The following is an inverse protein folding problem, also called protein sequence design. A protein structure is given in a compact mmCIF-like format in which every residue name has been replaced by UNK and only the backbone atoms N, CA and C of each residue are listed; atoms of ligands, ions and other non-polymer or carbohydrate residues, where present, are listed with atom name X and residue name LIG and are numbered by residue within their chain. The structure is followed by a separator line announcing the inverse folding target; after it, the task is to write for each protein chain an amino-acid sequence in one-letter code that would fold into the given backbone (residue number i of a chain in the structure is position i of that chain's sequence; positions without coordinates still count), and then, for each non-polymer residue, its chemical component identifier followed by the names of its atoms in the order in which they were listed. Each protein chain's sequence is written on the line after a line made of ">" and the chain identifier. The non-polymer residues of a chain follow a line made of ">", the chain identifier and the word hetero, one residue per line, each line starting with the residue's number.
data_IF_109830285008
#
_entry.id   IF_109830285008
#
_cell.length_a   1.000
_cell.length_b   1.000
_cell.length_c   1.000
_cell.angle_alpha   90.00
_cell.angle_beta   90.00
_cell.angle_gamma   90.00
#
_symmetry.space_group_name_H-M   'P 1'
#
loop_
_entity.id
_entity.type
_entity.pdbx_description
1 polymer ?
#
# COMPACT_ATOMS: atom_id res chain seq x y z
N UNK A 1 47.00 16.23 -19.87
CA UNK A 1 45.79 16.26 -19.00
C UNK A 1 46.54 16.79 -17.96
N UNK A 2 46.38 17.91 -17.80
CA UNK A 2 45.86 19.11 -16.81
C UNK A 2 45.56 18.53 -15.21
N UNK A 3 46.38 18.42 -14.52
CA UNK A 3 46.13 18.66 -12.84
C UNK A 3 46.49 19.60 -12.82
N UNK A 4 45.27 20.07 -12.02
CA UNK A 4 45.72 21.90 -11.32
C UNK A 4 45.80 21.38 -9.70
N UNK A 5 46.83 20.96 -9.30
CA UNK A 5 47.26 20.85 -7.39
C UNK A 5 46.74 22.33 -7.10
N UNK A 6 45.69 22.27 -5.86
CA UNK A 6 45.42 23.06 -4.99
C UNK A 6 46.84 23.39 -4.05
N UNK A 7 47.08 24.07 -3.70
CA UNK A 7 48.24 24.03 -2.31
C UNK A 7 47.64 23.89 -0.87
N UNK A 8 46.62 23.06 -0.49
CA UNK A 8 46.29 22.49 0.74
C UNK A 8 46.01 21.01 0.71
N UNK A 9 47.06 20.61 1.18
CA UNK A 9 46.73 18.86 1.02
C UNK A 9 45.77 18.28 1.79
N UNK A 10 44.68 18.97 2.04
CA UNK A 10 43.31 18.31 2.46
C UNK A 10 42.85 17.44 1.90
N UNK A 11 42.38 16.00 1.98
CA UNK A 11 40.79 15.53 1.79
C UNK A 11 40.11 16.06 1.74
N UNK A 12 39.32 16.22 0.20
CA UNK A 12 37.82 16.52 0.42
C UNK A 12 37.03 15.57 1.14
N UNK A 13 36.05 16.66 2.33
CA UNK A 13 35.48 15.72 2.59
C UNK A 13 34.29 14.81 1.72
N UNK A 14 34.60 13.54 1.61
CA UNK A 14 33.42 12.75 0.67
C UNK A 14 32.00 12.94 1.23
N UNK A 15 30.91 13.79 0.26
CA UNK A 15 29.90 14.21 0.60
C UNK A 15 29.17 13.17 1.33
N UNK A 16 29.08 13.41 2.42
CA UNK A 16 28.40 11.94 3.35
C UNK A 16 27.17 12.01 3.42
N UNK A 17 26.32 11.78 2.02
CA UNK A 17 25.25 11.16 2.25
C UNK A 17 25.05 10.42 2.93
N UNK A 18 24.23 9.91 3.96
CA UNK A 18 24.23 8.84 4.67
C UNK A 18 23.73 7.24 3.65
N UNK A 19 24.27 6.86 3.01
CA UNK A 19 24.01 5.24 2.63
C UNK A 19 22.98 4.61 3.48
N UNK A 20 21.76 4.89 3.35
CA UNK A 20 20.45 4.38 4.24
C UNK A 20 20.55 2.95 3.64
N UNK A 21 21.53 1.79 4.51
CA UNK A 21 21.57 0.37 4.31
C UNK A 21 19.97 -0.14 4.57
N UNK A 22 18.80 0.12 3.04
CA UNK A 22 17.73 -0.50 2.79
C UNK A 22 18.34 -1.70 2.21
N UNK A 23 18.57 -2.57 3.04
CA UNK A 23 18.92 -4.41 2.89
C UNK A 23 19.01 -5.01 4.31
N UNK A 24 17.83 -5.00 5.15
CA UNK A 24 17.33 -6.39 5.45
C UNK A 24 16.88 -6.84 4.70
N UNK A 25 17.39 -7.87 4.65
CA UNK A 25 16.99 -9.34 3.73
C UNK A 25 15.74 -9.75 4.81
N UNK A 26 14.97 -9.52 4.62
CA UNK A 26 13.70 -9.91 5.45
C UNK A 26 13.89 -11.60 5.39
N UNK A 27 14.59 -12.26 5.71
CA UNK A 27 14.22 -13.62 5.60
C UNK A 27 12.70 -13.75 5.48
N UNK A 28 12.77 -15.07 4.32
CA UNK A 28 10.75 -15.55 4.21
C UNK A 28 10.62 -16.27 5.34
N UNK A 29 9.09 -16.23 6.36
CA UNK A 29 9.44 -16.84 7.26
C UNK A 29 9.04 -18.68 7.14
N UNK A 30 9.69 -19.26 8.17
CA UNK A 30 9.70 -20.17 7.99
C UNK A 30 8.40 -20.86 7.80
N UNK A 31 8.30 -22.36 7.34
CA UNK A 31 7.09 -22.83 7.40
C UNK A 31 6.05 -22.63 8.38
N UNK A 32 6.88 -23.10 9.60
CA UNK A 32 6.29 -23.38 11.58
C UNK A 32 5.75 -21.92 11.37
N UNK A 33 6.37 -20.66 10.73
CA UNK A 33 6.23 -18.90 11.41
C UNK A 33 4.85 -18.83 10.46
N UNK A 34 4.98 -19.49 9.49
CA UNK A 34 3.20 -18.59 8.44
C UNK A 34 2.35 -19.85 9.45
N UNK A 35 2.53 -21.07 9.80
CA UNK A 35 1.42 -21.64 10.54
C UNK A 35 0.90 -20.70 11.31
N UNK A 36 1.89 -20.39 12.65
CA UNK A 36 1.48 -20.00 13.70
C UNK A 36 0.80 -18.79 13.72
N UNK A 37 1.36 -17.64 12.62
CA UNK A 37 0.70 -16.50 12.28
C UNK A 37 -0.98 -16.96 11.44
N UNK A 38 -0.97 -18.29 10.83
CA UNK A 38 -2.36 -18.41 10.16
C UNK A 38 -3.48 -18.51 11.55
N UNK A 39 -3.26 -20.04 12.13
CA UNK A 39 -4.01 -19.54 13.76
C UNK A 39 -4.07 -18.70 14.74
N UNK A 40 -2.85 -17.73 14.49
CA UNK A 40 -3.41 -16.46 15.55
C UNK A 40 -4.39 -15.73 15.29
N UNK A 41 -4.07 -15.46 13.96
CA UNK A 41 -5.50 -14.67 12.63
C UNK A 41 -6.60 -15.21 12.57
N UNK A 42 -6.63 -16.54 12.77
CA UNK A 42 -8.03 -17.16 12.67
C UNK A 42 -8.89 -17.49 14.12
N UNK A 43 -7.44 -17.38 15.44
CA UNK A 43 -8.25 -17.62 16.21
C UNK A 43 -8.74 -16.10 16.59
N UNK A 44 -8.18 -14.98 16.16
CA UNK A 44 -8.76 -13.65 16.38
C UNK A 44 -9.95 -13.45 15.68
N UNK A 45 -9.88 -13.76 14.11
CA UNK A 45 -11.18 -13.72 14.02
C UNK A 45 -12.46 -13.98 14.24
N UNK A 46 -12.15 -15.40 14.92
CA UNK A 46 -13.67 -16.20 15.69
C UNK A 46 -13.39 -15.60 17.02
N UNK A 47 -12.94 -14.91 17.42
CA UNK A 47 -13.59 -13.96 18.73
C UNK A 47 -14.32 -12.85 18.31
N UNK A 48 -13.72 -12.79 16.73
CA UNK A 48 -14.54 -10.93 16.46
C UNK A 48 -16.01 -11.58 15.89
N UNK A 49 -16.40 -12.89 16.03
CA UNK A 49 -17.47 -13.02 15.61
C UNK A 49 -17.59 -13.13 13.80
N UNK A 50 -16.96 -12.69 13.32
CA UNK A 50 -16.58 -12.44 11.69
C UNK A 50 -16.49 -13.43 11.14
N UNK A 51 -17.73 -13.50 10.08
CA UNK A 51 -17.70 -14.29 9.34
C UNK A 51 -16.91 -14.43 8.01
N UNK A 52 -15.97 -15.88 8.11
CA UNK A 52 -15.14 -15.83 6.74
C UNK A 52 -16.09 -16.12 5.92
N UNK A 53 -16.00 -15.52 4.49
CA UNK A 53 -16.23 -16.27 3.43
C UNK A 53 -14.67 -17.70 2.42
N UNK A 54 -15.35 -18.60 2.58
CA UNK A 54 -14.74 -19.47 1.98
C UNK A 54 -14.64 -19.18 0.12
N UNK A 55 -12.84 -18.80 0.05
CA UNK A 55 -12.91 -18.84 -1.58
C UNK A 55 -11.73 -19.82 -2.04
N UNK A 56 -12.02 -20.35 -3.60
CA UNK A 56 -10.76 -21.01 -3.91
C UNK A 56 -9.46 -21.16 -3.80
N UNK A 57 -8.16 -21.73 -3.79
CA UNK A 57 -6.94 -21.50 -4.08
C UNK A 57 -7.08 -20.24 -5.35
N UNK A 58 -5.83 -19.22 -5.29
CA UNK A 58 -5.39 -18.40 -6.66
C UNK A 58 -6.76 -17.60 -7.41
N UNK A 59 -8.07 -17.88 -6.80
CA UNK A 59 -8.87 -17.08 -7.25
C UNK A 59 -9.24 -15.39 -7.38
N UNK A 60 -8.38 -14.94 -7.61
CA UNK A 60 -8.26 -13.19 -7.89
C UNK A 60 -9.07 -12.82 -8.33
N UNK A 61 -9.92 -13.38 -9.74
CA UNK A 61 -11.78 -13.05 -10.32
C UNK A 61 -12.24 -13.01 -8.96
N UNK A 62 -12.65 -13.91 -8.24
CA UNK A 62 -13.55 -13.10 -7.25
C UNK A 62 -13.40 -12.72 -5.78
N UNK A 63 -12.42 -12.08 -5.72
CA UNK A 63 -11.60 -10.73 -4.78
C UNK A 63 -12.17 -9.92 -5.45
N UNK A 64 -13.15 -8.81 -5.09
CA UNK A 64 -13.68 -7.37 -5.23
C UNK A 64 -12.51 -6.58 -5.14
N UNK A 65 -11.44 -6.87 -4.34
CA UNK A 65 -10.47 -5.42 -4.16
C UNK A 65 -9.65 -5.99 -5.38
N UNK A 66 -9.49 -7.04 -5.89
CA UNK A 66 -8.16 -7.48 -6.88
C UNK A 66 -8.81 -7.13 -7.99
N UNK A 67 -9.92 -7.33 -8.51
CA UNK A 67 -10.49 -7.51 -9.62
C UNK A 67 -11.00 -6.09 -9.87
N UNK A 68 -11.16 -5.23 -9.10
CA UNK A 68 -12.65 -4.18 -9.46
C UNK A 68 -12.16 -3.00 -8.65
N UNK A 69 -11.34 -3.16 -7.14
CA UNK A 69 -11.40 -1.87 -6.20
C UNK A 69 -9.84 -1.26 -6.57
N UNK A 70 -8.95 -2.34 -6.67
CA UNK A 70 -7.45 -1.92 -6.93
C UNK A 70 -6.87 -1.55 -8.65
N UNK A 71 -7.81 -2.17 -9.03
CA UNK A 71 -7.52 -1.16 -11.26
C UNK A 71 -8.65 0.24 -10.66
N UNK A 72 -9.53 0.16 -10.40
CA UNK A 72 -10.06 1.45 -9.84
C UNK A 72 -9.40 2.71 -9.47
N UNK A 73 -8.86 2.25 -8.38
CA UNK A 73 -7.70 3.22 -7.70
C UNK A 73 -6.30 3.62 -8.57
N UNK A 74 -6.07 2.17 -9.09
CA UNK A 74 -4.43 2.61 -9.87
C UNK A 74 -4.90 3.73 -11.30
N UNK A 75 -6.22 3.46 -11.90
CA UNK A 75 -6.47 4.68 -12.53
C UNK A 75 -6.47 5.86 -12.53
N UNK A 76 -6.36 6.47 -11.34
CA UNK A 76 -6.47 7.54 -10.55
C UNK A 76 -5.38 8.53 -10.18
N UNK A 77 -4.53 7.30 -10.10
CA UNK A 77 -3.09 7.39 -9.12
C UNK A 77 -1.93 7.23 -10.50
N UNK A 78 -2.32 6.40 -11.68
CA UNK A 78 -1.47 6.22 -12.20
C UNK A 78 -1.20 7.35 -13.37
N UNK A 79 -2.28 8.38 -13.35
CA UNK A 79 -2.39 9.99 -14.23
C UNK A 79 -0.90 10.81 -13.83
N UNK A 80 -0.09 10.33 -12.09
CA UNK A 80 0.71 11.30 -11.64
C UNK A 80 1.53 10.49 -11.16
N UNK A 81 2.80 10.61 -11.96
CA UNK A 81 4.04 10.02 -10.83
C UNK A 81 4.04 10.88 -9.33
N UNK A 82 3.71 10.04 -8.44
CA UNK A 82 4.49 10.38 -7.03
C UNK A 82 5.44 10.29 -6.51
N UNK A 83 6.39 11.05 -5.62
CA UNK A 83 7.87 10.39 -5.48
C UNK A 83 7.89 10.60 -4.14
N UNK A 84 8.03 9.47 -3.10
CA UNK A 84 7.97 9.17 -2.08
C UNK A 84 6.89 8.91 -1.42
N UNK A 85 7.17 8.29 0.43
CA UNK A 85 5.94 7.37 0.61
C UNK A 85 5.18 7.83 1.71
N UNK A 86 5.21 9.55 1.53
CA UNK A 86 3.98 10.56 2.21
C UNK A 86 3.21 10.97 1.57
N UNK A 87 3.94 11.45 0.13
CA UNK A 87 2.94 11.77 -0.90
C UNK A 87 2.13 10.57 -1.80
N UNK A 88 2.94 9.27 -1.54
CA UNK A 88 2.18 8.19 -2.17
C UNK A 88 1.15 7.75 -1.57
N UNK A 89 1.10 8.08 0.21
CA UNK A 89 -0.22 7.58 0.94
C UNK A 89 -1.13 8.54 0.81
N UNK A 90 -0.97 10.04 0.57
CA UNK A 90 -1.72 10.78 0.59
C UNK A 90 -2.79 11.23 -1.09
N UNK A 91 -2.21 10.50 -2.03
CA UNK A 91 -2.36 10.14 -3.31
C UNK A 91 -3.43 8.80 -3.28
N UNK A 92 -3.15 8.30 -2.71
CA UNK A 92 -4.29 7.12 -2.46
C UNK A 92 -5.26 7.02 -1.55
N UNK A 93 -5.29 7.66 -0.56
CA UNK A 93 -6.31 8.09 0.31
C UNK A 93 -7.85 9.23 -0.76
N UNK A 94 -6.75 10.24 -1.45
CA UNK A 94 -7.26 10.95 -2.27
C UNK A 94 -8.08 10.17 -3.61
N UNK A 95 -7.59 8.85 -3.82
CA UNK A 95 -8.02 8.41 -5.10
C UNK A 95 -9.06 7.35 -4.53
N UNK A 96 -9.13 6.80 -3.19
CA UNK A 96 -10.03 6.04 -2.57
C UNK A 96 -11.08 6.79 -2.67
N UNK A 97 -11.02 7.64 -2.28
CA UNK A 97 -11.97 8.65 -1.47
C UNK A 97 -12.75 9.31 -2.99
N UNK A 98 -12.25 9.37 -4.16
CA UNK A 98 -12.77 10.07 -5.33
C UNK A 98 -13.52 8.50 -5.94
N UNK A 99 -12.58 7.55 -5.76
CA UNK A 99 -13.60 6.70 -6.35
C UNK A 99 -14.94 5.87 -5.54
N UNK A 100 -14.74 5.85 -4.37
CA UNK A 100 -16.08 5.93 -3.62
C UNK A 100 -17.04 6.96 -3.37
N UNK A 101 -16.57 8.34 -3.49
CA UNK A 101 -17.44 9.14 -3.30
C UNK A 101 -18.81 9.43 -4.54
N UNK A 102 -18.84 8.83 -5.88
CA UNK A 102 -20.02 8.98 -6.39
C UNK A 102 -21.10 8.15 -6.09
N UNK A 103 -20.75 6.70 -5.34
CA UNK A 103 -21.39 5.37 -4.77
C UNK A 103 -22.03 5.78 -3.72
N UNK A 104 -21.55 6.71 -2.69
CA UNK A 104 -21.70 6.76 -1.18
C UNK A 104 -23.34 7.84 -1.45
N UNK A 105 -23.13 8.93 -2.33
CA UNK A 105 -24.52 9.52 -2.71
C UNK A 105 -25.61 9.31 -3.45
N UNK A 106 -25.57 7.92 -3.32
CA UNK A 106 -26.94 7.54 -4.37
C UNK A 106 -27.61 6.40 -3.86
N UNK A 107 -27.66 6.10 -2.37
CA UNK A 107 -28.44 5.49 -1.28
C UNK A 107 -29.06 6.42 -0.45
N UNK A 108 -29.23 7.29 -0.56
CA UNK A 108 -30.87 8.18 -0.24
C UNK A 108 -32.22 7.74 -0.75
N UNK A 109 -32.60 6.70 -0.57
CA UNK A 109 -33.90 6.68 -1.08
C UNK A 109 -34.79 8.36 -1.05
N UNK A 110 -34.98 8.39 -2.16
CA UNK A 110 -36.29 9.89 -1.26
C UNK A 110 -37.69 9.26 -1.57
N UNK A 111 -37.71 8.69 -0.23
CA UNK A 111 -38.80 8.79 0.57
C UNK A 111 -39.24 9.62 1.36
N UNK A 112 -39.59 10.41 0.99
CA UNK A 112 -39.91 11.71 2.24
C UNK A 112 -41.07 13.09 1.37
N UNK A 113 -42.45 12.41 0.42
CA UNK A 113 -43.05 12.92 0.40
C UNK A 113 -44.49 12.21 0.32
N UNK A 114 -45.13 11.55 0.81
CA UNK A 114 -46.76 11.24 0.75
C UNK A 114 -47.07 11.24 2.10
N UNK A 115 -47.58 12.71 2.41
CA UNK A 115 -48.44 13.03 3.30
C UNK A 115 -50.23 12.81 2.23
#
# INVERSE_FOLDING_TARGET
>A
MVYHENREGKPMPSSGHPMIKTNERVDPPSSCQRLTAYRQTNNYVGTLAIKTLAGPPYSVDLAPFDFYIFPEIQKQTFKKAVYGRLEAAAAYEKAVDATFAPHFLSVVPSNASMY
#
